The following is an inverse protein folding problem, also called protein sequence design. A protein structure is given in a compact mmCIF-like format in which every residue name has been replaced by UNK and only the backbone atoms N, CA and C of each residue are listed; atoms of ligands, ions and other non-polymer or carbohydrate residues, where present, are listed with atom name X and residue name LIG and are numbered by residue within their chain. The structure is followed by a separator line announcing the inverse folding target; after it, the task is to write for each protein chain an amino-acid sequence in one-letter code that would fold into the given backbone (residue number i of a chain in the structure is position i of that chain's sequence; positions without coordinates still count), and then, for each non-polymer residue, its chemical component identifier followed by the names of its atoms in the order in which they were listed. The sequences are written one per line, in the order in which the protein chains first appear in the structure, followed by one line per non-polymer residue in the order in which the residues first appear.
data_IF_809492110341
#
_entry.id   IF_809492110341
#
_cell.length_a   1.000
_cell.length_b   1.000
_cell.length_c   1.000
_cell.angle_alpha   90.00
_cell.angle_beta   90.00
_cell.angle_gamma   90.00
#
_symmetry.space_group_name_H-M   'P 1'
#
loop_
_entity.id
_entity.type
_entity.pdbx_description
1 polymer ?
#
# COMPACT_ATOMS: atom_id res chain seq x y z
N UNK A 1 1.57 4.84 4.10
CA UNK A 1 1.23 3.43 3.49
C UNK A 1 -0.28 3.48 3.20
N UNK A 2 -0.67 2.78 2.33
CA UNK A 2 -2.44 2.61 2.25
C UNK A 2 -2.62 1.22 2.85
N UNK A 3 -3.77 0.74 3.69
CA UNK A 3 -3.87 -0.41 4.50
C UNK A 3 -5.43 -0.83 4.50
N UNK A 4 -5.50 -2.11 4.69
CA UNK A 4 -6.73 -2.69 5.12
C UNK A 4 -6.33 -4.07 5.58
N UNK A 5 -7.25 -4.84 6.41
CA UNK A 5 -6.76 -5.98 7.04
C UNK A 5 -7.08 -7.12 5.85
N UNK A 6 -8.51 -6.20 5.49
CA UNK A 6 -9.33 -7.38 4.60
C UNK A 6 -8.74 -7.56 2.93
N UNK A 7 -8.82 -8.64 2.91
CA UNK A 7 -8.01 -9.07 1.40
C UNK A 7 -9.28 -8.95 0.10
N UNK A 8 -8.47 -8.26 -1.48
CA UNK A 8 -9.47 -7.94 -2.46
C UNK A 8 -9.72 -6.34 -2.09
N UNK A 9 -10.09 -5.66 -1.10
CA UNK A 9 -10.00 -3.81 -1.30
C UNK A 9 -9.32 -3.37 -2.01
N UNK A 10 -8.57 -3.86 -2.84
CA UNK A 10 -7.50 -3.22 -3.76
C UNK A 10 -6.37 -2.15 -3.51
N UNK A 11 -5.60 -2.64 -2.20
CA UNK A 11 -4.46 -2.15 -1.55
C UNK A 11 -3.68 -1.81 -2.49
N UNK A 12 -2.85 -2.89 -2.97
CA UNK A 12 -1.83 -3.42 -3.91
C UNK A 12 -1.94 -2.48 -5.26
N UNK A 13 -3.49 -2.66 -5.67
CA UNK A 13 -3.95 -1.90 -7.13
C UNK A 13 -3.81 -0.34 -6.70
N UNK A 14 -3.93 0.26 -5.76
CA UNK A 14 -3.90 1.68 -5.20
C UNK A 14 -2.85 2.13 -5.11
N UNK A 15 -1.50 1.30 -4.55
CA UNK A 15 -0.49 1.50 -3.95
C UNK A 15 0.33 1.64 -5.53
N UNK A 16 -0.10 0.34 -6.92
CA UNK A 16 0.29 0.82 -7.96
C UNK A 16 0.53 2.14 -8.51
N UNK A 17 -1.40 2.25 -8.87
CA UNK A 17 -1.73 3.45 -9.39
C UNK A 17 -0.90 4.89 -8.78
N UNK A 18 -0.86 5.16 -7.61
CA UNK A 18 -0.25 6.26 -6.70
C UNK A 18 0.52 6.35 -6.92
N UNK A 19 1.62 5.41 -7.10
CA UNK A 19 3.46 5.12 -7.29
C UNK A 19 3.46 6.04 -8.66
N UNK A 20 2.71 5.47 -9.57
CA UNK A 20 3.16 6.15 -10.95
C UNK A 20 2.79 7.33 -10.97
N UNK A 21 1.60 7.92 -10.68
CA UNK A 21 1.41 9.15 -10.76
C UNK A 21 2.33 10.13 -10.03
N UNK A 22 2.97 9.78 -8.60
CA UNK A 22 3.43 10.50 -7.79
C UNK A 22 5.04 10.18 -9.14
N UNK A 23 5.28 9.46 -9.12
CA UNK A 23 6.88 9.54 -9.69
C UNK A 23 6.98 10.12 -10.85
N UNK A 24 5.71 10.41 -11.55
CA UNK A 24 5.80 11.90 -12.73
C UNK A 24 6.54 12.81 -12.30
N UNK A 25 6.52 13.12 -11.38
CA UNK A 25 7.20 14.61 -10.33
C UNK A 25 8.57 14.38 -8.91
N UNK A 26 8.15 13.35 -8.70
CA UNK A 26 9.09 12.78 -7.32
C UNK A 26 9.73 11.30 -7.47
N UNK A 27 10.67 11.05 -6.75
CA UNK A 27 11.68 10.05 -6.46
C UNK A 27 10.48 9.24 -5.52
N UNK A 28 9.91 7.90 -6.06
CA UNK A 28 9.24 6.80 -5.59
C UNK A 28 9.60 5.57 -4.75
N UNK A 29 9.73 5.05 -4.32
CA UNK A 29 9.95 4.05 -3.63
C UNK A 29 8.72 2.94 -3.45
N UNK A 30 8.46 2.00 -3.67
CA UNK A 30 7.48 1.01 -3.57
C UNK A 30 8.41 -0.33 -2.60
N UNK A 31 7.83 -0.88 -1.83
CA UNK A 31 8.25 -1.46 -1.08
C UNK A 31 7.18 -2.73 -0.82
N UNK A 32 7.37 -4.11 -1.48
CA UNK A 32 6.39 -5.61 -1.25
C UNK A 32 6.80 -6.33 0.12
N UNK A 33 5.83 -5.65 0.88
CA UNK A 33 6.01 -6.85 1.96
C UNK A 33 4.75 -8.31 2.29
N UNK A 34 4.37 -8.31 1.09
CA UNK A 34 3.90 -9.70 0.61
C UNK A 34 3.99 -10.62 -0.06
N UNK A 35 4.57 -11.17 0.80
CA UNK A 35 5.74 -12.82 0.61
C UNK A 35 4.49 -14.18 0.15
N UNK A 36 3.31 -13.72 0.17
CA UNK A 36 2.50 -14.88 -0.49
C UNK A 36 2.16 -14.65 -1.73
N UNK A 37 1.10 -13.03 -2.00
CA UNK A 37 0.92 -13.14 -3.05
C UNK A 37 1.71 -12.37 -4.28
N UNK A 38 2.65 -11.42 -3.65
CA UNK A 38 3.70 -10.74 -4.23
C UNK A 38 2.75 -10.08 -5.18
N UNK A 39 1.59 -9.47 -5.21
CA UNK A 39 1.07 -9.01 -6.01
C UNK A 39 1.62 -7.78 -6.27
N UNK A 40 1.99 -7.05 -5.60
CA UNK A 40 2.46 -5.42 -6.69
C UNK A 40 3.66 -5.99 -7.19
N UNK A 41 4.58 -6.83 -6.44
CA UNK A 41 6.02 -6.97 -7.32
C UNK A 41 5.54 -7.92 -9.10
N UNK A 42 4.36 -8.25 -9.01
CA UNK A 42 3.49 -9.09 -10.18
C UNK A 42 3.33 -7.77 -11.05
N UNK A 43 2.51 -7.03 -10.59
CA UNK A 43 1.70 -5.70 -11.12
C UNK A 43 2.72 -4.83 -11.68
N UNK A 44 4.24 -4.78 -10.98
CA UNK A 44 5.09 -4.08 -12.01
C UNK A 44 5.69 -5.28 -12.96
N UNK A 45 6.49 -6.36 -12.67
CA UNK A 45 7.18 -6.84 -13.64
C UNK A 45 6.68 -7.96 -14.40
N UNK A 46 5.25 -8.97 -14.03
CA UNK A 46 4.68 -9.82 -14.07
C UNK A 46 5.96 -11.06 -13.97
N UNK A 47 6.03 -11.78 -15.40
CA UNK A 47 6.78 -12.95 -15.18
C UNK A 47 8.05 -12.81 -15.43
N UNK A 48 8.50 -11.46 -15.84
CA UNK A 48 10.05 -11.00 -16.22
C UNK A 48 11.07 -10.96 -15.30
N UNK A 49 10.80 -11.55 -13.98
CA UNK A 49 11.54 -11.75 -13.32
C UNK A 49 11.58 -12.90 -12.89
N UNK A 50 12.54 -13.39 -13.37
CA UNK A 50 13.52 -14.45 -13.52
C UNK A 50 13.86 -15.44 -12.22
N UNK A 51 13.04 -16.49 -11.48
CA UNK A 51 13.93 -16.79 -10.84
C UNK A 51 12.63 -15.96 -9.53
N UNK A 52 11.46 -15.99 -9.25
CA UNK A 52 11.46 -15.40 -7.79
C UNK A 52 11.75 -15.77 -6.31
N UNK A 53 12.25 -17.08 -6.53
CA UNK A 53 12.37 -17.31 -5.13
C UNK A 53 13.76 -17.19 -4.85
N UNK A 54 15.04 -17.03 -5.60
CA UNK A 54 16.14 -16.15 -5.48
C UNK A 54 16.16 -14.70 -5.39
N UNK A 55 15.55 -13.93 -5.62
CA UNK A 55 15.40 -12.80 -5.81
C UNK A 55 15.45 -11.79 -4.05
N UNK A 56 16.89 -11.14 -4.25
CA UNK A 56 16.93 -10.29 -3.03
C UNK A 56 15.62 -9.31 -2.48
N UNK A 57 15.37 -9.30 -1.11
CA UNK A 57 14.11 -8.68 -0.48
C UNK A 57 14.58 -7.91 0.21
N UNK A 58 13.92 -7.05 0.78
CA UNK A 58 13.78 -6.13 2.37
C UNK A 58 14.19 -7.41 3.30
N UNK A 59 13.84 -8.23 3.60
CA UNK A 59 14.05 -9.55 4.64
C UNK A 59 15.95 -9.92 4.35
N UNK A 60 16.29 -9.80 3.46
CA UNK A 60 17.88 -10.54 3.36
C UNK A 60 18.72 -8.98 3.38
N UNK A 61 18.24 -7.73 3.67
CA UNK A 61 18.82 -6.67 4.01
C UNK A 61 18.52 -6.80 5.69
N UNK A 62 17.46 -7.10 6.17
CA UNK A 62 17.60 -7.28 7.42
C UNK A 62 18.19 -8.34 8.44
N UNK A 63 18.50 -9.59 7.55
CA UNK A 63 19.17 -10.67 8.20
C UNK A 63 20.83 -10.41 7.98
N UNK A 64 21.07 -10.28 6.69
CA UNK A 64 22.56 -9.71 6.45
C UNK A 64 23.01 -8.64 5.97
N UNK A 65 24.12 -8.14 7.05
CA UNK A 65 24.71 -7.19 7.60
C UNK A 65 25.59 -6.73 5.71
N UNK A 66 25.95 -7.78 5.62
CA UNK A 66 26.43 -8.07 4.01
C UNK A 66 25.45 -7.02 2.86
N UNK A 67 24.44 -7.21 2.71
CA UNK A 67 23.70 -6.82 1.77
C UNK A 67 23.07 -5.21 1.85
N UNK A 68 23.28 -4.37 1.01
CA UNK A 68 22.74 -2.88 1.02
C UNK A 68 21.43 -2.88 0.29
N UNK A 69 20.73 -1.97 1.52
CA UNK A 69 19.10 -1.91 1.04
C UNK A 69 19.20 -1.37 -0.77
N UNK A 70 20.44 -0.72 -1.32
CA UNK A 70 20.09 -0.47 -2.20
C UNK A 70 20.75 -1.49 -3.76
N UNK A 71 20.81 -2.34 -3.13
CA UNK A 71 20.93 -4.12 -4.07
C UNK A 71 20.18 -4.88 -3.90
N UNK A 72 19.00 -4.28 -3.23
CA UNK A 72 17.81 -5.15 -3.49
C UNK A 72 16.63 -3.94 -4.07
N UNK A 73 17.05 -3.47 -4.84
CA UNK A 73 16.02 -2.07 -5.22
C UNK A 73 16.31 -2.44 -6.85
N UNK A 74 14.92 -2.41 -7.32
CA UNK A 74 14.86 -2.47 -8.75
C UNK A 74 14.17 -1.39 -9.47
N UNK A 75 14.74 -0.81 -10.90
CA UNK A 75 14.47 0.08 -11.52
C UNK A 75 12.87 -0.38 -12.05
N UNK A 76 11.87 0.58 -11.83
CA UNK A 76 10.82 0.20 -13.19
C UNK A 76 10.64 1.91 -13.61
N UNK A 77 10.89 2.84 -13.28
CA UNK A 77 10.64 3.79 -14.31
C UNK A 77 12.43 4.58 -13.96
N UNK A 78 12.52 5.98 -14.61
CA UNK A 78 13.50 6.66 -14.14
C UNK A 78 13.23 6.91 -12.25
N UNK A 79 11.90 7.48 -12.34
CA UNK A 79 11.44 8.17 -10.71
C UNK A 79 10.82 6.79 -9.78
N UNK A 80 10.18 5.34 -10.58
CA UNK A 80 10.10 4.32 -9.89
C UNK A 80 10.64 3.80 -9.52
N UNK A 81 10.77 3.20 -8.29
CA UNK A 81 11.73 1.86 -8.05
C UNK A 81 10.72 1.07 -6.87
N UNK A 82 10.89 0.01 -7.18
CA UNK A 82 10.92 -1.53 -6.23
C UNK A 82 11.56 -2.14 -5.50
N UNK A 83 10.95 -2.60 -4.01
CA UNK A 83 11.85 -3.94 -3.17
C UNK A 83 11.25 -4.55 -3.36
N UNK A 84 11.39 -5.74 -4.18
CA UNK A 84 10.29 -6.87 -4.73
C UNK A 84 9.94 -8.05 -3.49
N UNK A 85 9.08 -8.83 -3.28
CA UNK A 85 9.01 -9.37 -2.29
C UNK A 85 9.00 -11.13 -3.13
N UNK A 86 9.00 -11.57 -2.01
CA UNK A 86 9.02 -13.30 -2.12
C UNK A 86 8.47 -13.83 -1.08
N UNK A 87 8.51 -15.24 -1.29
CA UNK A 87 7.81 -16.22 0.10
C UNK A 87 8.50 -16.14 1.42
N UNK A 88 9.62 -16.00 1.46
CA UNK A 88 10.73 -15.24 2.49
C UNK A 88 10.43 -14.64 2.99
N UNK A 89 9.22 -13.46 2.77
CA UNK A 89 9.48 -12.04 3.45
C UNK A 89 8.12 -12.42 4.47
N UNK A 90 7.42 -13.93 3.96
CA UNK A 90 6.26 -14.49 4.91
C UNK A 90 7.35 -14.89 6.37
N UNK A 91 8.15 -14.53 6.23
CA UNK A 91 8.98 -15.43 8.18
C UNK A 91 9.72 -14.37 8.97
N UNK A 92 8.84 -13.21 8.26
CA UNK A 92 9.67 -11.40 8.96
C UNK A 92 8.96 -11.71 10.91
N UNK A 93 9.52 -12.83 11.17
CA UNK A 93 8.85 -13.27 12.64
C UNK A 93 10.03 -12.66 14.29
N UNK A 94 10.64 -11.60 14.11
CA UNK A 94 10.96 -11.24 15.18
C UNK A 94 11.02 -9.59 15.38
N UNK A 95 10.97 -9.08 16.82
CA UNK A 95 10.91 -8.22 17.58
C UNK A 95 12.24 -6.82 17.06
N UNK A 96 13.38 -7.77 17.20
CA UNK A 96 14.57 -7.38 16.67
C UNK A 96 14.86 -6.53 15.43
N UNK A 97 13.94 -6.88 14.43
CA UNK A 97 13.72 -6.61 13.47
C UNK A 97 13.19 -5.12 12.89
N UNK A 98 12.32 -5.09 13.84
CA UNK A 98 11.45 -3.43 14.00
C UNK A 98 12.87 -2.24 14.11
N UNK A 99 13.87 -1.96 14.85
CA UNK A 99 14.98 -1.51 15.10
C UNK A 99 15.53 -1.24 13.38
N UNK A 100 15.88 -2.26 13.03
CA UNK A 100 16.61 -2.53 11.71
C UNK A 100 15.77 -2.11 10.25
N UNK A 101 14.24 -2.66 10.56
CA UNK A 101 13.40 -2.26 9.61
C UNK A 101 13.65 -0.34 9.65
N UNK A 102 13.24 -0.16 10.68
CA UNK A 102 13.60 1.48 10.67
C UNK A 102 14.79 2.06 10.55
N UNK A 103 15.94 1.49 10.70
CA UNK A 103 17.19 2.24 10.26
C UNK A 103 17.42 2.50 8.58
N UNK A 104 17.06 0.77 7.85
CA UNK A 104 16.45 0.55 6.38
C UNK A 104 16.32 2.14 5.71
N UNK A 105 14.45 1.96 6.60
CA UNK A 105 13.48 3.36 6.02
C UNK A 105 14.32 4.62 6.34
N UNK A 106 14.97 5.14 7.05
CA UNK A 106 15.29 6.46 7.58
C UNK A 106 16.50 6.62 6.30
N UNK A 107 17.11 5.05 5.93
CA UNK A 107 18.75 5.40 4.75
C UNK A 107 17.65 5.96 3.95
N UNK A 108 16.70 5.34 3.20
CA UNK A 108 15.73 5.23 2.08
C UNK A 108 15.13 6.88 2.35
N UNK A 109 14.94 7.27 2.98
CA UNK A 109 14.25 8.42 2.82
C UNK A 109 14.96 9.60 2.88
N UNK A 110 16.28 9.28 2.89
CA UNK A 110 17.52 10.68 2.32
C UNK A 110 17.31 10.39 0.63
N UNK A 111 17.09 9.30 0.14
CA UNK A 111 17.19 9.14 -1.06
C UNK A 111 15.81 9.43 -2.28
N UNK A 112 14.61 9.26 -1.54
CA UNK A 112 13.22 8.99 -2.36
C UNK A 112 12.29 10.39 -0.94
N UNK A 113 11.35 10.97 -1.83
CA UNK A 113 10.53 11.77 -1.70
C UNK A 113 9.27 10.83 -1.27
N UNK A 114 8.91 9.98 -1.35
CA UNK A 114 7.88 9.35 -0.91
C UNK A 114 8.06 7.26 -1.18
N UNK A 115 7.78 6.67 0.40
CA UNK A 115 7.80 5.27 0.26
C UNK A 115 6.94 5.28 0.51
N UNK A 116 5.78 3.82 -0.40
CA UNK A 116 4.77 3.15 -0.36
C UNK A 116 4.95 1.97 0.36
N UNK A 117 4.45 1.79 1.26
CA UNK A 117 4.27 0.13 1.68
C UNK A 117 3.00 -0.83 1.36
N UNK A 118 3.31 -1.91 0.74
CA UNK A 118 2.44 -3.19 0.43
C UNK A 118 2.34 -3.99 1.62
N UNK A 119 1.31 -4.19 1.67
CA UNK A 119 1.51 -5.41 2.51
C UNK A 119 0.57 -6.33 3.06
N UNK A 120 0.03 -7.60 3.58
CA UNK A 120 -0.67 -8.45 3.19
C UNK A 120 -1.87 -8.40 3.94
N UNK A 121 -3.33 -8.86 3.71
CA UNK A 121 -4.27 -8.37 3.97
C UNK A 121 -4.41 -8.89 5.30
N UNK A 122 -3.39 -9.78 5.88
CA UNK A 122 -3.84 -10.36 7.60
C UNK A 122 -3.25 -9.30 7.94
N UNK A 123 -3.37 -9.27 9.43
CA UNK A 123 -2.47 -8.56 10.42
C UNK A 123 -1.69 -9.79 11.20
N UNK A 124 -0.31 -8.91 11.10
CA UNK A 124 0.88 -9.79 10.95
C UNK A 124 1.76 -9.05 11.42
N UNK A 125 3.22 -9.50 11.43
CA UNK A 125 4.35 -8.69 11.74
C UNK A 125 4.73 -7.86 10.61
N UNK A 126 4.26 -8.10 8.75
CA UNK A 126 4.62 -7.10 8.34
C UNK A 126 3.77 -5.63 8.09
N UNK A 127 2.12 -6.02 8.53
CA UNK A 127 1.71 -4.81 9.68
C UNK A 127 2.43 -3.90 10.71
N UNK A 128 2.29 -4.77 11.25
CA UNK A 128 3.72 -3.74 12.66
C UNK A 128 4.93 -3.36 12.01
N UNK A 129 5.71 -3.69 11.27
CA UNK A 129 6.77 -3.46 10.70
C UNK A 129 6.27 -2.07 9.66
N UNK A 130 5.23 -2.25 9.12
CA UNK A 130 4.20 -0.91 8.50
C UNK A 130 4.45 0.12 9.40
N UNK A 131 3.12 0.11 10.13
CA UNK A 131 2.91 1.06 10.84
C UNK A 131 4.12 1.53 11.82
N UNK A 132 4.98 1.10 12.27
CA UNK A 132 6.16 1.36 13.06
C UNK A 132 6.89 2.58 12.24
N UNK A 133 6.78 2.56 10.72
CA UNK A 133 7.63 3.97 9.98
C UNK A 133 7.06 4.50 9.45
N UNK A 134 5.58 4.33 8.91
CA UNK A 134 4.48 5.16 8.68
C UNK A 134 4.15 6.43 9.01
N UNK A 135 4.64 7.40 8.24
CA UNK A 135 4.11 8.99 8.77
C UNK A 135 2.75 8.75 8.59
N UNK A 136 2.19 8.34 7.39
CA UNK A 136 1.17 8.66 6.70
C UNK A 136 0.27 7.19 6.50
N UNK A 137 -0.85 7.57 7.00
CA UNK A 137 -1.97 5.93 7.03
C UNK A 137 -2.95 5.80 6.04
N UNK A 138 -3.45 5.35 5.07
CA UNK A 138 -4.58 5.66 4.27
C UNK A 138 -5.50 4.64 4.13
N UNK A 139 -6.54 4.30 5.61
CA UNK A 139 -7.29 3.18 5.02
C UNK A 139 -8.09 2.92 4.01
N UNK A 140 -8.08 1.80 3.35
CA UNK A 140 -8.80 2.07 1.96
C UNK A 140 -10.04 0.78 2.35
N UNK A 141 -11.34 0.82 1.94
CA UNK A 141 -12.13 0.22 2.32
C UNK A 141 -12.87 0.35 0.89
N UNK A 142 -13.90 -1.20 0.62
CA UNK A 142 -15.24 -1.41 -0.23
C UNK A 142 -16.64 -1.12 0.76
N UNK A 143 -17.28 -0.74 -0.64
CA UNK A 143 -18.73 -0.80 -0.08
C UNK A 143 -19.54 -1.72 -0.01
N UNK A 144 -19.21 -3.06 1.40
CA UNK A 144 -19.46 -3.47 1.96
C UNK A 144 -20.09 -4.29 3.27
N UNK A 145 -20.69 -5.13 4.02
CA UNK A 145 -20.72 -4.72 5.29
C UNK A 145 -19.84 -5.14 6.06
N UNK A 146 -18.93 -5.94 5.63
CA UNK A 146 -17.69 -6.51 6.72
C UNK A 146 -17.10 -5.15 6.69
N UNK A 147 -16.77 -4.20 5.65
CA UNK A 147 -15.75 -2.82 5.90
C UNK A 147 -15.99 -2.31 7.36
N UNK A 148 -16.83 -1.92 7.84
CA UNK A 148 -16.92 -0.93 8.73
C UNK A 148 -16.28 -1.58 10.16
N UNK A 149 -16.90 -2.72 10.28
CA UNK A 149 -15.53 -3.58 11.27
C UNK A 149 -14.57 -4.01 11.34
N UNK A 150 -13.93 -4.52 9.70
CA UNK A 150 -12.29 -4.22 9.40
C UNK A 150 -11.59 -3.09 9.36
N UNK A 151 -12.15 -2.32 9.20
CA UNK A 151 -11.74 -0.47 9.26
C UNK A 151 -11.77 0.00 10.87
N UNK A 152 -12.15 -0.94 12.21
CA UNK A 152 -12.21 -0.31 13.59
C UNK A 152 -11.34 -1.36 13.81
N UNK A 153 -11.23 -2.65 13.16
CA UNK A 153 -9.82 -3.28 13.96
C UNK A 153 -8.60 -2.91 13.47
N UNK A 154 -8.18 -2.19 12.56
CA UNK A 154 -7.20 -1.54 11.44
C UNK A 154 -6.93 -0.19 12.32
N UNK A 155 -8.18 0.13 13.12
CA UNK A 155 -7.90 1.61 13.84
C UNK A 155 -7.03 1.31 14.93
N UNK A 156 -7.94 0.19 15.93
CA UNK A 156 -7.58 -0.54 16.85
C UNK A 156 -5.47 -0.71 16.85
N UNK A 157 -5.09 -1.23 15.47
CA UNK A 157 -3.94 -1.76 15.28
C UNK A 157 -3.44 -0.25 15.15
N UNK A 158 -3.78 0.79 14.79
CA UNK A 158 -2.68 2.25 14.20
C UNK A 158 -2.82 2.67 15.67
N UNK A 159 -3.46 2.69 16.65
CA UNK A 159 -4.00 3.29 17.76
C UNK A 159 -2.85 2.50 18.69
N UNK A 160 -2.47 1.39 18.79
CA UNK A 160 -1.66 0.74 19.26
C UNK A 160 -0.34 0.93 19.07
N UNK A 161 -0.08 1.08 17.35
CA UNK A 161 0.83 1.22 16.60
C UNK A 161 1.19 2.90 17.50
N UNK A 162 0.76 4.01 17.53
CA UNK A 162 1.19 5.30 17.58
C UNK A 162 1.39 5.43 19.48
N UNK A 163 0.72 4.65 20.02
CA UNK A 163 0.86 4.45 21.59
C UNK A 163 2.37 3.67 22.04
N UNK A 164 3.08 2.60 21.04
CA UNK A 164 4.08 2.22 21.72
C UNK A 164 4.49 1.78 20.54
N UNK A 165 4.57 1.85 19.46
CA UNK A 165 5.64 1.90 18.19
C UNK A 165 6.40 3.29 17.53
N UNK A 166 5.10 3.95 16.87
CA UNK A 166 5.31 5.24 16.20
C UNK A 166 4.65 6.11 16.45
N UNK A 167 4.20 7.24 17.64
CA UNK A 167 3.77 8.23 17.94
C UNK A 167 3.43 9.38 16.98
N UNK A 168 4.09 9.39 15.94
CA UNK A 168 4.24 10.54 14.79
C UNK A 168 3.27 9.87 13.35
N UNK A 169 2.51 8.67 13.53
CA UNK A 169 1.86 8.15 13.01
C UNK A 169 0.46 8.75 12.53
N UNK A 170 0.17 9.07 11.43
CA UNK A 170 -1.22 10.20 11.40
C UNK A 170 -2.14 9.25 10.28
N UNK A 171 -3.68 9.98 10.49
CA UNK A 171 -4.53 9.69 9.13
C UNK A 171 -4.01 10.63 8.22
N UNK A 172 -4.00 9.78 6.90
CA UNK A 172 -4.23 11.22 5.86
C UNK A 172 -5.57 11.03 5.16
N UNK A 173 -6.28 10.69 5.30
CA UNK A 173 -8.01 10.14 5.12
C UNK A 173 -8.07 8.81 4.64
N UNK A 174 -9.20 8.46 4.16
CA UNK A 174 -9.93 6.90 4.20
C UNK A 174 -10.49 7.33 3.13
N UNK A 175 -9.89 5.78 2.33
CA UNK A 175 -10.16 5.81 0.84
C UNK A 175 -11.14 5.36 0.65
N UNK A 176 -12.16 5.69 0.00
CA UNK A 176 -13.37 4.53 -0.82
C UNK A 176 -13.18 4.30 -2.07
N UNK A 177 -13.28 2.76 -2.17
CA UNK A 177 -12.47 1.87 -3.37
C UNK A 177 -14.16 1.08 -3.50
N UNK A 178 -13.49 0.77 -5.11
CA UNK A 178 -15.04 -0.23 -5.73
C UNK A 178 -16.23 0.66 -5.49
N UNK A 179 -16.54 1.93 -5.39
CA UNK A 179 -17.79 2.57 -5.40
C UNK A 179 -18.49 2.46 -6.03
N UNK A 180 -19.95 1.96 -6.44
CA UNK A 180 -20.91 1.99 -6.71
C UNK A 180 -22.05 2.49 -6.03
N UNK A 181 -22.26 3.95 -6.81
CA UNK A 181 -22.71 4.68 -6.19
C UNK A 181 -24.72 4.80 -6.48
N UNK A 182 -24.69 3.82 -7.31
CA UNK A 182 -25.96 3.44 -7.85
C UNK A 182 -26.99 2.75 -7.19
N UNK A 183 -25.99 2.15 -5.75
CA UNK A 183 -26.37 0.82 -5.01
C UNK A 183 -27.01 1.73 -3.50
N UNK A 184 -28.23 1.29 -2.89
CA UNK A 184 -28.27 1.95 -1.49
C UNK A 184 -27.06 1.20 -0.29
N UNK A 185 -26.10 0.25 -1.05
CA UNK A 185 -25.95 -0.68 0.47
C UNK A 185 -24.51 0.51 0.01
N UNK A 186 -23.78 0.90 -1.10
CA UNK A 186 -22.59 1.47 -1.25
C UNK A 186 -22.79 3.03 -0.53
N UNK A 187 -23.72 3.78 -0.59
CA UNK A 187 -24.32 4.98 -0.42
C UNK A 187 -24.11 4.63 1.28
N UNK A 188 -24.73 3.59 1.75
CA UNK A 188 -25.38 3.73 3.28
C UNK A 188 -23.62 3.11 3.39
N UNK A 189 -23.05 2.53 3.19
CA UNK A 189 -21.61 2.18 3.71
C UNK A 189 -20.92 3.20 3.77
N UNK A 190 -20.68 4.40 2.86
CA UNK A 190 -20.06 5.84 2.53
C UNK A 190 -20.16 6.02 4.21
N UNK A 191 -21.44 6.62 4.44
CA UNK A 191 -22.23 7.13 5.59
C UNK A 191 -21.27 6.29 6.78
N UNK A 192 -21.51 5.41 6.95
CA UNK A 192 -21.22 4.92 8.10
C UNK A 192 -19.84 4.52 8.23
N UNK A 193 -18.77 4.72 6.99
CA UNK A 193 -17.58 5.02 7.14
C UNK A 193 -16.92 6.54 7.39
N UNK A 194 -18.11 7.47 6.86
CA UNK A 194 -17.97 9.02 7.45
C UNK A 194 -18.33 9.42 8.52
N UNK A 195 -18.64 8.69 9.24
CA UNK A 195 -18.84 8.62 10.71
C UNK A 195 -18.09 8.08 11.60
N UNK A 196 -17.39 7.38 11.36
CA UNK A 196 -15.84 6.52 11.49
C UNK A 196 -15.33 7.39 11.20
N UNK A 197 -14.92 7.88 10.13
CA UNK A 197 -13.47 8.86 10.36
C UNK A 197 -13.44 9.78 11.17
N UNK A 198 -14.93 10.30 10.91
CA UNK A 198 -14.83 11.24 12.12
C UNK A 198 -14.72 11.12 13.85
N UNK A 199 -15.09 10.34 14.04
CA UNK A 199 -14.68 9.23 15.80
C UNK A 199 -13.19 9.53 15.81
N UNK A 200 -12.52 9.15 14.84
CA UNK A 200 -11.25 9.15 14.16
C UNK A 200 -10.28 10.68 14.54
N UNK A 201 -11.63 11.75 14.13
CA UNK A 201 -10.41 13.32 13.73
C UNK A 201 -9.61 13.11 12.24
N UNK A 202 -10.39 11.86 12.03
CA UNK A 202 -9.80 11.90 10.28
C UNK A 202 -11.01 12.34 9.01
N UNK A 203 -10.75 12.44 8.07
CA UNK A 203 -11.80 12.33 6.75
C UNK A 203 -12.20 11.55 5.89
N UNK A 204 -12.97 11.09 5.26
CA UNK A 204 -12.60 10.26 3.78
C UNK A 204 -11.94 11.43 2.83
N UNK A 205 -10.97 10.50 1.68
CA UNK A 205 -10.85 11.75 0.78
C UNK A 205 -12.48 12.04 -0.38
N UNK A 206 -12.27 13.16 -0.64
CA UNK A 206 -13.77 13.48 -1.87
C UNK A 206 -13.83 12.62 -2.22
N UNK A 207 -12.52 11.80 -3.39
CA UNK A 207 -12.81 11.08 -4.59
C UNK A 207 -13.33 9.93 -4.09
N UNK A 208 -13.75 8.82 -4.27
CA UNK A 208 -13.52 7.89 -4.46
C UNK A 208 -13.24 7.10 -5.74
N UNK A 209 -12.81 5.74 -5.65
CA UNK A 209 -12.12 4.64 -6.82
C UNK A 209 -13.41 4.28 -7.38
N UNK A 210 -13.85 4.51 -8.51
CA UNK A 210 -15.49 3.15 -9.12
C UNK A 210 -14.74 2.29 -8.97
N UNK A 211 -15.43 1.07 -9.00
CA UNK A 211 -15.97 0.00 -9.46
C UNK A 211 -15.51 0.12 -11.31
N UNK A 212 -14.83 -0.59 -11.91
CA UNK A 212 -14.22 -0.53 -13.15
C UNK A 212 -13.85 -1.59 -13.66
N UNK A 213 -14.26 -2.52 -14.58
CA UNK A 213 -13.08 -2.91 -15.62
C UNK A 213 -11.96 -3.04 -15.84
N UNK A 214 -11.96 -1.90 -16.56
CA UNK A 214 -10.09 -0.86 -16.73
C UNK A 214 -9.03 -1.19 -15.56
N UNK A 215 -9.80 -1.42 -14.03
CA UNK A 215 -9.06 -1.79 -12.83
C UNK A 215 -8.47 -3.09 -12.61
N UNK A 216 -9.00 -4.21 -13.30
CA UNK A 216 -8.88 -5.30 -13.61
C UNK A 216 -7.95 -5.79 -14.41
N UNK A 217 -8.46 -4.89 -15.71
CA UNK A 217 -7.68 -5.31 -16.80
C UNK A 217 -6.25 -4.83 -17.40
N UNK A 218 -5.79 -3.68 -16.82
CA UNK A 218 -4.28 -2.61 -16.61
C UNK A 218 -3.53 -3.27 -15.92
N UNK A 219 -3.75 -3.96 -14.99
CA UNK A 219 -3.67 -5.25 -13.80
C UNK A 219 -2.70 -6.50 -15.30
N UNK A 220 -3.58 -6.80 -15.67
CA UNK A 220 -2.94 -7.95 -16.65
C UNK A 220 -2.37 -7.34 -17.77
N UNK A 221 -2.07 -6.26 -17.80
CA UNK A 221 -1.14 -5.89 -18.98
C UNK A 221 -0.10 -5.45 -18.35
N UNK A 222 0.64 -4.92 -16.72
CA UNK A 222 1.49 -4.83 -16.01
C UNK A 222 1.61 -3.25 -16.26
N UNK A 223 0.37 -2.59 -16.75
CA UNK A 223 0.49 -0.90 -17.13
C UNK A 223 -0.04 -0.34 -15.80
N UNK A 224 0.39 1.30 -15.67
CA UNK A 224 -0.61 2.23 -14.41
C UNK A 224 -1.76 2.26 -15.48
N UNK A 225 -2.67 2.44 -14.85
CA UNK A 225 -4.24 3.08 -15.41
C UNK A 225 -3.73 4.33 -16.40
N UNK A 226 -2.99 4.76 -16.06
CA UNK A 226 -2.67 6.10 -16.66
C UNK A 226 -1.67 5.43 -17.98
N UNK A 227 -1.39 4.89 -17.66
CA UNK A 227 -0.76 4.48 -19.37
C UNK A 227 -2.08 3.47 -20.04
N UNK A 228 -2.24 2.61 -19.68
CA UNK A 228 -3.58 1.52 -20.29
C UNK A 228 -4.68 2.25 -20.83
N UNK A 229 -5.66 3.09 -19.70
CA UNK A 229 -6.62 3.92 -20.13
C UNK A 229 -6.27 5.56 -19.78
N UNK A 230 -5.63 6.24 -20.28
CA UNK A 230 -5.40 7.57 -19.62
C UNK A 230 -6.68 8.83 -19.64
N UNK A 231 -7.43 8.42 -20.35
CA UNK A 231 -8.98 9.41 -20.60
C UNK A 231 -10.08 8.70 -19.87
N UNK A 232 -9.66 7.71 -19.35
CA UNK A 232 -11.06 7.19 -18.07
C UNK A 232 -10.61 7.42 -16.93
N UNK A 233 -11.75 7.12 -16.81
CA UNK A 233 -12.44 7.95 -15.28
C UNK A 233 -11.82 7.26 -13.96
N UNK A 234 -11.18 6.03 -14.38
CA UNK A 234 -10.54 5.53 -13.45
C UNK A 234 -8.64 6.22 -12.99
N UNK A 235 -8.24 6.57 -14.26
CA UNK A 235 -7.46 7.56 -14.27
C UNK A 235 -7.63 9.15 -13.54
N UNK A 236 -8.56 9.36 -14.15
CA UNK A 236 -9.13 10.75 -13.25
C UNK A 236 -9.10 11.02 -12.01
N UNK A 237 -10.14 9.32 -11.23
CA UNK A 237 -10.16 9.30 -10.12
C UNK A 237 -9.09 9.29 -9.28
N UNK A 238 -8.09 8.46 -9.70
CA UNK A 238 -6.47 8.46 -9.44
C UNK A 238 -5.45 9.78 -9.08
N UNK A 239 -5.79 10.33 -10.18
CA UNK A 239 -5.44 11.95 -10.56
C UNK A 239 -6.00 12.58 -9.00
N UNK A 240 -7.06 12.70 -9.16
CA UNK A 240 -7.72 13.40 -8.06
C UNK A 240 -7.85 13.11 -7.49
N UNK A 241 -6.95 11.80 -6.30
CA UNK A 241 -6.93 11.36 -5.07
C UNK A 241 -5.76 11.54 -4.98
N UNK A 242 -4.87 11.98 -5.24
CA UNK A 242 -3.40 12.02 -5.16
C UNK A 242 -3.52 13.89 -4.90
N UNK A 243 -4.08 14.69 -5.88
CA UNK A 243 -3.92 16.15 -5.60
C UNK A 243 -4.43 16.47 -4.93
#
# INVERSE_FOLDING_TARGET
TILQEKGGCGKSSAIFNVSYYLSQNYKVLVIDLDGQAADITYYFFGNTIEDRDSILTILDCMRKTSVSVFDVIRPVTENLHLIPANISVTNIATTDKLVTFRKIINELKEVYDYILIDVPPSPNWSHMLCLSVSKYIMPIVNPDIASPKALTSLCESISEAQEYTNPEADYLGIIMNMYDGRTNLARNMMIEVDNIATKLGTCMFRTNISQSVILKEHIACHQSVFEYAPKSKSAKEYEMLVC
#
